data_IF_319564010387
#
_entry.id   IF_319564010387
#
_cell.length_a   1.000
_cell.length_b   1.000
_cell.length_c   1.000
_cell.angle_alpha   90.00
_cell.angle_beta   90.00
_cell.angle_gamma   90.00
#
_symmetry.space_group_name_H-M   'P 1'
#
loop_
_entity.id
_entity.type
_entity.pdbx_description
1 polymer ?
#
# COMPACT_ATOMS: atom_id res chain seq x y z
N UNK A 1 5.65 23.66 1.35
CA UNK A 1 5.65 22.42 0.56
C UNK A 1 6.17 21.85 -0.01
N UNK A 2 6.28 20.93 -0.85
CA UNK A 2 7.40 19.87 -1.42
C UNK A 2 6.88 20.71 -2.64
N UNK A 3 8.60 20.71 -3.55
CA UNK A 3 8.60 20.53 -4.81
C UNK A 3 8.90 18.90 -5.66
N UNK A 4 8.12 19.30 -6.83
CA UNK A 4 8.02 18.04 -7.48
C UNK A 4 9.73 17.27 -7.57
N UNK A 5 10.24 17.80 -7.59
CA UNK A 5 12.07 17.43 -7.31
C UNK A 5 11.97 16.81 -5.85
N UNK A 6 11.32 17.40 -4.81
CA UNK A 6 11.35 16.76 -3.82
C UNK A 6 10.58 15.40 -3.59
N UNK A 7 9.62 15.60 -4.53
CA UNK A 7 8.55 14.73 -4.43
C UNK A 7 9.08 13.60 -5.17
N UNK A 8 9.55 13.51 -6.31
CA UNK A 8 10.51 12.59 -6.87
C UNK A 8 11.35 11.57 -5.94
N UNK A 9 12.14 12.48 -5.32
CA UNK A 9 13.00 11.99 -4.39
C UNK A 9 12.21 11.43 -2.93
N UNK A 10 11.53 11.40 -2.41
CA UNK A 10 10.65 11.26 -1.46
C UNK A 10 10.02 10.07 -2.50
N UNK A 11 9.47 9.78 -3.21
CA UNK A 11 8.72 8.54 -4.00
C UNK A 11 10.12 7.75 -4.46
N UNK A 12 11.37 8.19 -4.86
CA UNK A 12 12.32 7.36 -5.02
C UNK A 12 13.21 6.91 -3.87
N UNK A 13 13.03 7.48 -2.18
CA UNK A 13 13.22 6.65 -1.18
C UNK A 13 12.36 5.95 -1.06
N UNK A 14 10.83 5.83 -1.04
CA UNK A 14 10.30 5.05 -0.41
C UNK A 14 10.17 3.53 -1.42
N UNK A 15 10.77 4.05 -2.47
CA UNK A 15 10.41 2.30 -3.57
C UNK A 15 11.77 1.56 -2.99
N UNK A 16 12.59 2.39 -2.62
CA UNK A 16 13.91 1.93 -2.34
C UNK A 16 13.95 0.95 -0.98
N UNK A 17 13.43 1.64 -0.20
CA UNK A 17 12.76 0.71 0.76
C UNK A 17 11.99 -0.31 1.00
N UNK A 18 10.58 -0.46 0.30
CA UNK A 18 10.50 -1.82 0.07
C UNK A 18 10.61 -2.21 -0.87
N UNK A 19 11.35 -2.06 -1.99
CA UNK A 19 11.26 -2.71 -3.45
C UNK A 19 11.31 -3.84 -3.30
N UNK A 20 12.29 -4.69 -2.12
CA UNK A 20 12.64 -6.12 -1.84
C UNK A 20 11.61 -6.91 -1.16
N UNK A 21 10.86 -6.23 -0.59
CA UNK A 21 9.82 -6.67 0.28
C UNK A 21 8.61 -6.75 0.03
N UNK A 22 8.40 -7.75 -0.53
CA UNK A 22 6.92 -8.26 -1.69
C UNK A 22 5.67 -8.19 -0.42
N UNK A 23 5.75 -8.58 0.83
CA UNK A 23 4.13 -8.74 1.51
C UNK A 23 4.36 -7.70 2.53
N UNK A 24 3.53 -7.17 2.77
CA UNK A 24 2.89 -6.31 3.95
C UNK A 24 1.71 -6.55 4.47
N UNK A 25 2.14 -6.35 6.02
CA UNK A 25 0.14 -6.07 6.40
C UNK A 25 -0.41 -5.19 6.09
N UNK A 26 -1.53 -5.23 5.80
CA UNK A 26 -2.17 -4.46 5.34
C UNK A 26 -3.51 -4.17 6.46
N UNK A 27 -3.48 -3.11 7.37
CA UNK A 27 -4.33 -2.45 8.20
C UNK A 27 -5.53 -1.78 7.86
N UNK A 28 -6.89 -2.63 8.28
CA UNK A 28 -8.34 -1.71 8.17
C UNK A 28 -8.85 -1.55 9.70
N UNK A 29 -10.15 -1.13 9.79
CA UNK A 29 -10.89 -0.69 10.63
C UNK A 29 -12.20 -1.12 10.30
N UNK A 30 -12.80 -1.85 11.33
CA UNK A 30 -14.46 -2.07 11.04
C UNK A 30 -15.03 -1.11 11.49
N UNK A 31 -16.50 -1.47 11.45
CA UNK A 31 -17.31 -0.79 12.22
C UNK A 31 -17.45 -0.50 14.00
N UNK A 32 -17.00 -1.52 14.08
CA UNK A 32 -16.62 -1.00 15.88
C UNK A 32 -15.58 -0.42 16.22
N UNK A 33 -14.65 0.13 15.46
CA UNK A 33 -13.25 0.39 15.39
C UNK A 33 -12.14 -0.40 15.42
N UNK A 34 -12.34 -1.63 15.38
CA UNK A 34 -11.33 -2.76 15.45
C UNK A 34 -10.34 -2.55 14.34
N UNK A 35 -9.01 -3.30 14.78
CA UNK A 35 -8.16 -2.96 13.60
C UNK A 35 -8.31 -4.24 13.48
N UNK A 36 -8.01 -5.14 11.50
CA UNK A 36 -7.56 -5.99 11.56
C UNK A 36 -6.75 -5.92 10.22
N UNK A 37 -5.51 -6.80 10.60
CA UNK A 37 -4.33 -7.02 9.75
C UNK A 37 -4.46 -8.34 8.61
N UNK A 38 -4.10 -8.24 7.28
CA UNK A 38 -4.08 -9.05 6.23
C UNK A 38 -2.86 -8.80 5.86
N UNK A 39 -1.87 -10.21 5.41
CA UNK A 39 -0.88 -9.96 4.70
C UNK A 39 -0.91 -9.95 3.09
N UNK A 40 -1.03 -9.15 2.31
CA UNK A 40 -0.86 -8.95 0.87
C UNK A 40 0.63 -8.36 0.02
N UNK A 41 0.18 -8.89 -1.14
CA UNK A 41 1.46 -8.76 -1.94
C UNK A 41 1.31 -7.26 -2.53
N UNK A 42 2.08 -6.44 -2.43
CA UNK A 42 2.20 -5.34 -3.29
C UNK A 42 2.51 -5.69 -4.97
N UNK A 43 1.78 -4.32 -5.72
CA UNK A 43 2.11 -4.98 -7.38
C UNK A 43 2.04 -3.62 -8.06
N UNK A 44 3.43 -3.81 -8.76
CA UNK A 44 3.71 -2.64 -9.50
C UNK A 44 4.53 -1.52 -8.82
N UNK A 45 5.26 -0.74 -9.20
CA UNK A 45 6.16 0.14 -8.75
C UNK A 45 5.25 1.49 -8.31
N UNK A 46 5.64 1.84 -7.36
CA UNK A 46 5.35 2.90 -6.39
C UNK A 46 5.62 4.46 -7.84
N UNK A 47 4.56 4.87 -8.05
CA UNK A 47 4.67 5.85 -9.73
C UNK A 47 4.54 7.17 -8.95
N UNK A 48 5.05 8.25 -9.58
CA UNK A 48 5.05 10.10 -9.65
C UNK A 48 3.74 10.08 -8.65
N UNK A 49 2.53 9.66 -8.05
CA UNK A 49 1.18 10.03 -7.80
C UNK A 49 1.11 9.30 -6.39
N UNK A 50 2.42 8.59 -6.09
CA UNK A 50 2.62 8.14 -4.39
C UNK A 50 1.20 7.31 -4.57
N UNK A 51 0.87 6.38 -5.03
CA UNK A 51 0.10 5.36 -5.27
C UNK A 51 0.65 3.56 -5.16
N UNK A 52 0.26 2.60 -3.60
CA UNK A 52 0.18 1.73 -4.13
C UNK A 52 -0.94 0.55 -4.34
N UNK A 53 -0.98 -0.27 -5.02
CA UNK A 53 -2.11 -1.25 -6.06
C UNK A 53 -1.80 -2.59 -4.76
N UNK A 54 -2.81 -3.20 -4.37
CA UNK A 54 -3.09 -4.61 -4.45
C UNK A 54 -3.86 -5.10 -4.91
N UNK A 55 -3.90 -6.52 -5.21
CA UNK A 55 -5.00 -7.21 -5.60
C UNK A 55 -5.54 -7.70 -4.57
N UNK A 56 -7.02 -7.89 -4.94
CA UNK A 56 -8.01 -8.33 -3.73
C UNK A 56 -9.00 -9.29 -4.60
N UNK A 57 -9.94 -9.30 -3.65
CA UNK A 57 -11.83 -10.33 -4.06
C UNK A 57 -12.85 -8.78 -3.57
N UNK A 58 -13.25 -8.18 -4.68
CA UNK A 58 -14.37 -7.22 -4.46
C UNK A 58 -14.98 -7.58 -3.28
N UNK A 59 -15.65 -8.66 -2.60
CA UNK A 59 -16.46 -9.09 -2.07
C UNK A 59 -15.90 -9.94 -0.72
N UNK A 60 -14.29 -9.01 -0.43
CA UNK A 60 -13.86 -9.35 0.62
C UNK A 60 -14.28 -8.40 1.72
N UNK A 61 -14.09 -9.25 2.85
CA UNK A 61 -14.03 -8.05 4.23
C UNK A 61 -13.44 -6.79 4.52
N UNK A 62 -12.29 -7.18 4.00
CA UNK A 62 -11.28 -6.01 4.24
C UNK A 62 -12.37 -4.75 3.08
N UNK A 63 -12.56 -5.08 1.70
CA UNK A 63 -13.30 -4.16 0.77
C UNK A 63 -14.67 -3.27 1.54
N UNK A 64 -15.19 -4.37 2.27
CA UNK A 64 -16.81 -3.57 2.69
C UNK A 64 -15.81 -2.85 3.95
N UNK A 65 -14.62 -2.74 5.19
CA UNK A 65 -14.35 -2.50 5.77
C UNK A 65 -14.03 -0.98 5.04
N UNK A 66 -12.90 -0.88 3.75
CA UNK A 66 -12.85 0.16 3.18
C UNK A 66 -13.63 1.03 3.06
N UNK A 67 -15.08 0.90 2.37
CA UNK A 67 -16.08 1.18 2.03
C UNK A 67 -16.58 2.24 2.90
N UNK A 68 -16.44 1.87 3.92
CA UNK A 68 -16.86 2.21 5.54
C UNK A 68 -15.99 3.53 6.08
N UNK A 69 -14.88 2.62 6.32
CA UNK A 69 -13.69 3.65 6.03
C UNK A 69 -12.29 3.24 5.90
N UNK A 70 -12.16 4.74 4.92
CA UNK A 70 -11.28 4.52 3.50
C UNK A 70 -9.53 4.57 4.22
N UNK A 71 -9.44 4.93 5.53
CA UNK A 71 -8.16 5.11 5.58
C UNK A 71 -7.45 3.85 6.64
N UNK A 72 -6.06 3.06 5.83
CA UNK A 72 -5.62 2.34 6.01
C UNK A 72 -4.06 2.54 6.14
N UNK A 73 -3.82 1.45 7.18
CA UNK A 73 -2.00 1.22 7.26
C UNK A 73 -1.25 0.30 6.82
N UNK A 74 0.19 0.16 6.05
CA UNK A 74 0.46 -1.06 5.77
C UNK A 74 1.74 -0.81 6.04
N UNK A 75 2.04 -1.81 7.17
CA UNK A 75 3.75 -1.74 7.10
C UNK A 75 4.63 -3.16 6.68
N UNK A 76 5.70 -2.54 6.21
CA UNK A 76 6.82 -3.63 5.19
C UNK A 76 8.06 -4.01 6.76
N UNK A 77 8.41 -4.99 6.29
CA UNK A 77 9.15 -5.25 7.44
C UNK A 77 10.47 -6.20 6.73
N UNK A 78 11.47 -5.83 7.22
CA UNK A 78 12.89 -6.29 7.05
C UNK A 78 13.67 -6.37 7.92
N UNK A 79 13.49 -7.69 8.86
CA UNK A 79 14.09 -8.02 9.69
C UNK A 79 15.80 -7.71 9.88
N UNK A 80 16.19 -8.62 8.82
CA UNK A 80 17.70 -8.61 8.45
C UNK A 80 18.36 -7.29 8.43
N UNK A 81 17.54 -6.93 7.45
CA UNK A 81 18.05 -5.61 7.09
C UNK A 81 18.05 -4.66 8.04
N UNK A 82 16.88 -4.87 9.29
CA UNK A 82 17.01 -3.89 10.46
C UNK A 82 15.77 -2.99 10.12
N UNK A 83 15.19 -2.89 9.03
CA UNK A 83 14.23 -1.99 8.08
C UNK A 83 12.72 -2.17 8.89
N UNK A 84 12.37 -1.15 8.76
CA UNK A 84 10.47 -1.25 9.09
C UNK A 84 9.60 -0.03 8.74
N UNK A 85 8.74 -0.45 8.02
CA UNK A 85 8.06 1.05 7.17
C UNK A 85 6.77 0.83 7.64
N UNK A 86 6.03 2.10 7.99
CA UNK A 86 4.90 1.88 8.28
C UNK A 86 4.04 3.37 7.50
N UNK A 87 3.10 2.96 6.14
CA UNK A 87 2.77 3.41 5.36
C UNK A 87 1.24 3.88 5.40
N UNK A 88 0.95 5.30 5.44
CA UNK A 88 -0.72 5.87 6.25
C UNK A 88 -0.66 5.98 4.89
N UNK A 89 -2.64 5.90 4.75
CA UNK A 89 -3.08 6.30 2.89
C UNK A 89 -4.21 6.26 3.29
N UNK A 90 -4.96 6.57 2.33
CA UNK A 90 -6.80 6.28 1.86
C UNK A 90 -6.56 5.30 0.98
N UNK A 91 -7.30 3.71 1.07
CA UNK A 91 -7.57 3.21 -0.12
C UNK A 91 -9.50 3.17 -0.45
N UNK A 92 -8.95 2.65 -1.95
CA UNK A 92 -10.30 2.74 -2.61
C UNK A 92 -10.02 1.53 -3.76
N UNK A 93 -11.32 0.88 -4.00
CA UNK A 93 -11.73 -0.43 -4.64
C UNK A 93 -12.08 0.24 -6.08
N UNK A 94 -11.19 -0.59 -6.79
CA UNK A 94 -10.61 -0.36 -8.10
C UNK A 94 -11.35 -1.26 -9.04
N UNK A 95 -11.71 -1.51 -10.28
CA UNK A 95 -12.00 -2.60 -11.13
C UNK A 95 -12.15 -2.60 -12.73
N UNK A 96 -11.06 -1.60 -12.83
CA UNK A 96 -10.49 -1.36 -14.08
C UNK A 96 -10.06 -2.45 -14.80
N UNK A 97 -10.26 -3.20 -15.77
CA UNK A 97 -10.08 -4.25 -16.39
C UNK A 97 -8.31 -3.75 -16.98
N UNK A 98 -7.87 -2.70 -17.89
CA UNK A 98 -6.88 -2.43 -18.17
C UNK A 98 -5.63 -2.19 -17.53
N UNK A 99 -5.82 -1.59 -15.69
CA UNK A 99 -5.21 -1.32 -14.91
C UNK A 99 -4.94 -2.68 -14.26
N UNK A 100 -6.00 -4.15 -14.43
CA UNK A 100 -5.80 -5.22 -13.46
C UNK A 100 -4.55 -5.69 -14.71
N UNK A 101 -5.11 -5.85 -16.11
CA UNK A 101 -4.24 -6.31 -16.71
C UNK A 101 -2.35 -5.77 -16.90
N UNK A 102 -2.30 -4.74 -16.51
CA UNK A 102 -1.29 -4.11 -16.76
C UNK A 102 -0.67 -4.63 -15.01
N UNK A 103 -0.76 -4.83 -14.09
CA UNK A 103 -0.67 -5.03 -12.95
C UNK A 103 -0.36 -6.58 -12.70
N UNK A 104 -1.06 -7.35 -13.62
CA UNK A 104 -1.30 -8.98 -13.51
C UNK A 104 0.47 -9.38 -13.64
N UNK A 105 0.78 -10.26 -12.52
CA UNK A 105 1.84 -10.88 -12.86
C UNK A 105 1.70 -12.82 -12.38
N UNK A 106 2.10 -13.80 -13.11
CA UNK A 106 2.12 -15.49 -12.81
C UNK A 106 2.13 -15.60 -11.52
N UNK A 107 2.74 -14.94 -11.07
CA UNK A 107 3.27 -15.14 -9.59
C UNK A 107 1.47 -15.26 -8.36
N UNK A 108 0.47 -14.25 -9.36
CA UNK A 108 -0.59 -14.18 -8.34
C UNK A 108 -1.69 -14.96 -8.73
N UNK A 109 -0.70 -16.15 -9.23
CA UNK A 109 -2.07 -17.50 -9.52
C UNK A 109 -2.61 -18.34 -8.73
N UNK A 110 -1.78 -17.98 -7.46
CA UNK A 110 -1.77 -18.86 -6.51
C UNK A 110 -2.60 -18.20 -5.54
N UNK A 111 -3.23 -17.25 -5.30
CA UNK A 111 -3.97 -16.33 -5.05
C UNK A 111 -5.24 -16.30 -5.57
N UNK A 112 -5.29 -16.12 -7.13
CA UNK A 112 -6.17 -15.68 -8.17
C UNK A 112 -5.98 -17.30 -9.03
N UNK A 113 -6.43 -18.44 -9.01
CA UNK A 113 -6.06 -19.45 -9.58
C UNK A 113 -7.08 -19.17 -11.12
N UNK A 114 -7.86 -18.63 -11.42
CA UNK A 114 -8.51 -18.42 -12.77
C UNK A 114 -7.80 -17.08 -13.06
N UNK A 115 -6.53 -16.60 -12.95
CA UNK A 115 -6.23 -15.35 -13.26
C UNK A 115 -7.33 -13.93 -13.38
N UNK A 116 -6.96 -13.28 -14.28
CA UNK A 116 -7.53 -12.33 -14.56
C UNK A 116 -9.84 -12.46 -15.05
N UNK A 117 -9.47 -14.33 -15.31
CA UNK A 117 -10.76 -14.26 -15.17
C UNK A 117 -11.40 -14.81 -13.98
N UNK A 118 -10.94 -14.45 -12.66
CA UNK A 118 -11.61 -14.58 -11.71
C UNK A 118 -12.71 -13.54 -11.23
N UNK A 119 -14.26 -14.08 -11.24
CA UNK A 119 -15.00 -13.00 -11.39
C UNK A 119 -15.06 -11.58 -10.79
N UNK A 120 -14.69 -12.07 -9.12
CA UNK A 120 -14.48 -10.92 -8.59
C UNK A 120 -13.12 -10.69 -8.30
N UNK A 121 -12.53 -10.44 -9.21
CA UNK A 121 -10.89 -10.03 -9.14
C UNK A 121 -11.05 -8.41 -8.82
N UNK A 122 -10.26 -7.29 -8.00
CA UNK A 122 -10.40 -6.36 -7.96
C UNK A 122 -8.96 -5.84 -7.66
N UNK A 123 -8.85 -4.53 -7.33
CA UNK A 123 -7.34 -3.93 -6.80
C UNK A 123 -7.65 -2.99 -5.66
N UNK A 124 -6.84 -3.14 -5.16
CA UNK A 124 -7.11 -1.56 -4.12
C UNK A 124 -6.36 -0.73 -3.96
N UNK A 125 -6.69 0.37 -4.60
CA UNK A 125 -5.16 1.66 -4.67
C UNK A 125 -5.05 2.12 -3.15
N UNK A 126 -4.61 2.20 -2.98
CA UNK A 126 -3.85 3.04 -1.50
C UNK A 126 -3.02 4.49 -2.19
N UNK A 127 -3.84 5.94 -1.47
CA UNK A 127 -3.46 7.40 -1.91
C UNK A 127 -2.57 7.08 -0.59
N UNK A 128 -1.09 7.43 -0.85
CA UNK A 128 0.08 7.43 0.62
C UNK A 128 -0.34 8.99 0.69
N UNK A 129 -0.54 8.92 2.04
CA UNK A 129 -0.27 10.39 2.80
C UNK A 129 1.02 10.57 3.87
N UNK A 130 1.37 9.34 4.44
CA UNK A 130 2.79 9.55 5.18
C UNK A 130 3.02 8.61 5.23
N UNK A 131 5.04 8.13 5.14
CA UNK A 131 5.38 7.38 5.71
C UNK A 131 6.77 7.53 7.10
N UNK A 132 6.69 6.41 7.84
CA UNK A 132 7.46 6.75 8.90
C UNK A 132 8.11 5.13 8.73
N UNK A 133 9.35 5.40 8.62
CA UNK A 133 10.26 4.56 8.94
C UNK A 133 11.58 4.56 9.73
N UNK A 134 12.02 3.16 9.97
CA UNK A 134 13.34 3.13 10.61
C UNK A 134 14.20 2.30 9.38
N UNK A 135 15.29 2.66 9.38
CA UNK A 135 16.24 2.15 8.51
C UNK A 135 17.49 1.77 9.56
N UNK A 136 18.10 0.42 9.69
CA UNK A 136 19.49 0.09 10.23
C UNK A 136 19.48 0.68 11.54
N UNK A 137 17.83 -0.04 12.60
CA UNK A 137 17.76 0.85 13.79
C UNK A 137 18.84 0.95 14.45
N UNK A 138 19.26 2.54 14.80
CA UNK A 138 19.81 2.74 15.90
C UNK A 138 19.19 4.11 16.49
N UNK A 139 17.60 4.04 17.04
CA UNK A 139 16.72 4.67 17.77
C UNK A 139 15.42 4.22 17.05
N UNK A 140 14.70 4.43 18.18
CA UNK A 140 13.41 4.26 18.28
C UNK A 140 12.67 5.76 17.45
N UNK A 141 13.10 6.36 17.07
CA UNK A 141 13.16 7.74 16.31
C UNK A 141 13.25 7.93 14.86
N UNK A 142 11.46 7.74 14.26
CA UNK A 142 11.28 7.32 12.71
C UNK A 142 11.94 8.59 12.21
N UNK A 143 11.77 7.90 10.54
CA UNK A 143 12.02 9.59 9.68
C UNK A 143 11.12 9.16 8.88
N UNK A 144 10.34 10.36 8.73
CA UNK A 144 8.95 10.52 8.26
C UNK A 144 9.34 11.05 6.45
N UNK A 145 8.38 10.95 5.49
CA UNK A 145 7.78 11.26 4.31
C UNK A 145 6.70 11.56 4.37
N UNK A 146 5.76 12.61 3.90
CA UNK A 146 4.75 13.00 4.13
C UNK A 146 4.73 13.39 2.66
N UNK A 147 3.20 13.06 2.31
CA UNK A 147 2.77 13.22 1.18
C UNK A 147 1.48 14.48 1.11
N UNK A 148 1.60 14.97 2.20
CA UNK A 148 0.39 15.41 2.55
C UNK A 148 0.19 16.88 2.10
N UNK A 149 -0.16 17.92 1.19
CA UNK A 149 -0.25 19.43 0.90
C UNK A 149 -0.64 20.17 1.88
N UNK A 150 -0.44 21.45 2.07
CA UNK A 150 -0.65 22.35 2.49
C UNK A 150 -2.15 22.99 3.05
N UNK A 151 -2.48 22.68 2.09
CA UNK A 151 -3.93 23.12 1.69
C UNK A 151 -4.92 22.11 2.80
N UNK A 152 -4.59 20.90 3.03
CA UNK A 152 -5.33 19.78 4.52
C UNK A 152 -4.71 20.72 5.57
N UNK A 153 -4.57 21.71 5.82
CA UNK A 153 -4.45 21.75 6.99
C UNK A 153 -5.64 22.61 7.59
#
# INVERSE_FOLDING_TARGET
>A
MATSTDRAQQIKKLHELIKNIDYGMFTTVDDDGNLHSYPMSKSGEINHEATLWFFTYAGSHKVTEIEHYDQVNITFSSPEQQRYVSISGSAQLVKDRNKLRELWKPELQTWFPKGLDEPDIALLKVNISQVNYWDSISSFKPQTISFLTSSRL
#
